data_IF_960613625459
#
_entry.id   IF_960613625459
#
_cell.length_a   1.000
_cell.length_b   1.000
_cell.length_c   1.000
_cell.angle_alpha   90.00
_cell.angle_beta   90.00
_cell.angle_gamma   90.00
#
_symmetry.space_group_name_H-M   'P 1'
#
loop_
_entity.id
_entity.type
_entity.pdbx_description
1 polymer ?
#
# COMPACT_ATOMS: atom_id res chain seq x y z
N UNK A 1 -51.64 39.44 -10.68
CA UNK A 1 -51.50 39.06 -9.29
C UNK A 1 -50.61 37.74 -9.06
N UNK A 2 -51.68 36.97 -9.97
CA UNK A 2 -50.94 34.97 -10.31
C UNK A 2 -49.77 35.30 -11.17
N UNK A 3 -49.60 36.06 -11.98
CA UNK A 3 -48.19 36.09 -13.10
C UNK A 3 -47.28 36.36 -12.64
N UNK A 4 -46.97 37.57 -11.60
CA UNK A 4 -45.90 37.86 -10.37
C UNK A 4 -45.59 37.00 -9.71
N UNK A 5 -46.36 36.05 -9.04
CA UNK A 5 -46.33 35.23 -8.12
C UNK A 5 -45.71 33.73 -8.92
N UNK A 6 -46.02 33.66 -10.02
CA UNK A 6 -45.21 32.25 -11.19
C UNK A 6 -43.63 32.76 -11.36
N UNK A 7 -43.68 34.21 -11.48
CA UNK A 7 -42.09 34.69 -12.19
C UNK A 7 -41.20 34.60 -10.87
N UNK A 8 -41.56 35.10 -9.78
CA UNK A 8 -41.25 35.21 -8.42
C UNK A 8 -40.35 33.84 -8.02
N UNK A 9 -41.28 32.64 -7.91
CA UNK A 9 -41.31 31.12 -7.80
C UNK A 9 -40.20 31.04 -8.56
N UNK A 10 -40.42 31.22 -10.05
CA UNK A 10 -39.30 30.97 -10.68
C UNK A 10 -37.60 31.44 -10.64
N UNK A 11 -37.44 32.57 -10.13
CA UNK A 11 -36.34 33.53 -10.00
C UNK A 11 -35.92 32.91 -8.27
N UNK A 12 -36.84 32.14 -7.98
CA UNK A 12 -36.33 31.30 -6.68
C UNK A 12 -35.38 30.63 -6.63
N UNK A 13 -35.71 29.32 -7.64
CA UNK A 13 -35.48 28.42 -7.96
C UNK A 13 -34.08 28.35 -8.64
N UNK A 14 -34.00 29.48 -9.36
CA UNK A 14 -32.63 29.74 -10.32
C UNK A 14 -31.23 29.90 -9.25
N UNK A 15 -31.39 30.17 -8.22
CA UNK A 15 -30.82 30.85 -7.07
C UNK A 15 -30.17 29.60 -6.22
N UNK A 16 -30.66 28.15 -6.88
CA UNK A 16 -30.19 27.00 -5.41
C UNK A 16 -29.22 26.24 -6.52
N UNK A 17 -28.81 26.85 -7.29
CA UNK A 17 -28.10 25.98 -8.52
C UNK A 17 -26.53 26.98 -8.26
N UNK A 18 -25.97 27.31 -7.18
CA UNK A 18 -25.02 27.64 -7.00
C UNK A 18 -24.20 26.53 -5.92
N UNK A 19 -23.30 25.88 -6.94
CA UNK A 19 -22.69 24.81 -6.69
C UNK A 19 -21.90 25.36 -4.93
N UNK A 20 -21.95 24.49 -4.17
CA UNK A 20 -20.74 24.60 -3.14
C UNK A 20 -19.30 24.77 -3.64
N UNK A 21 -18.73 25.48 -3.75
CA UNK A 21 -16.99 25.48 -3.89
C UNK A 21 -16.64 24.68 -2.43
N UNK A 22 -16.05 23.64 -2.53
CA UNK A 22 -15.28 22.89 -1.74
C UNK A 22 -13.91 23.35 -1.22
N UNK A 23 -13.55 24.09 0.10
CA UNK A 23 -12.07 24.19 0.31
C UNK A 23 -11.71 22.99 1.10
N UNK A 24 -10.29 22.78 0.40
CA UNK A 24 -9.54 21.44 0.71
C UNK A 24 -8.86 21.96 2.23
N UNK A 25 -8.38 21.59 2.76
CA UNK A 25 -8.12 21.95 4.07
C UNK A 25 -7.18 21.44 4.39
N UNK A 26 -6.84 19.76 4.04
CA UNK A 26 -5.73 19.38 4.59
C UNK A 26 -5.65 17.95 3.72
N UNK A 27 -4.15 17.28 3.61
CA UNK A 27 -3.67 16.21 2.62
C UNK A 27 -3.16 15.44 3.76
N UNK A 28 -3.22 14.17 4.03
CA UNK A 28 -2.45 13.05 4.34
C UNK A 28 -2.32 12.11 3.58
N UNK A 29 -0.95 11.47 3.76
CA UNK A 29 -0.65 10.06 2.74
C UNK A 29 -0.12 9.34 3.77
N UNK A 30 -1.03 7.91 3.89
CA UNK A 30 -0.25 6.64 4.26
C UNK A 30 -0.05 5.75 3.21
N UNK A 31 0.87 5.19 3.63
CA UNK A 31 1.62 4.35 3.01
C UNK A 31 1.17 2.84 3.77
N UNK A 32 1.09 2.40 2.28
CA UNK A 32 0.19 1.07 3.04
C UNK A 32 1.59 -0.37 2.15
N UNK A 33 1.39 -1.75 2.46
CA UNK A 33 1.88 -2.43 1.97
C UNK A 33 2.34 -2.85 0.30
N UNK A 34 1.02 -2.79 -0.12
CA UNK A 34 1.01 -2.81 -1.83
C UNK A 34 0.67 -1.14 -2.21
N UNK A 35 0.46 -0.66 -1.76
CA UNK A 35 -0.19 0.85 -2.41
C UNK A 35 0.25 1.77 -1.56
N UNK A 36 -0.73 3.28 -1.63
CA UNK A 36 -0.78 4.22 -0.71
C UNK A 36 -1.47 5.13 -1.00
N UNK A 37 -2.18 5.30 0.47
CA UNK A 37 -3.85 5.97 0.33
C UNK A 37 -3.26 7.44 0.56
N UNK A 38 -3.86 8.55 0.03
CA UNK A 38 -4.09 9.78 -0.16
C UNK A 38 -5.38 9.99 0.40
N UNK A 39 -5.68 10.93 1.76
CA UNK A 39 -6.65 11.24 2.51
C UNK A 39 -6.91 13.13 1.94
N UNK A 40 -7.72 13.17 1.76
CA UNK A 40 -8.22 14.54 1.21
C UNK A 40 -9.08 15.26 2.13
N UNK A 41 -9.11 16.24 2.87
CA UNK A 41 -9.99 16.43 3.86
C UNK A 41 -10.74 18.35 2.98
N UNK A 42 -11.68 18.36 3.22
CA UNK A 42 -12.52 19.69 2.63
C UNK A 42 -13.28 19.93 3.60
N UNK A 43 -14.06 21.38 3.78
CA UNK A 43 -15.37 22.11 4.42
C UNK A 43 -16.53 21.50 4.36
N UNK A 44 -16.49 21.13 3.09
CA UNK A 44 -18.23 20.21 2.95
C UNK A 44 -17.25 18.79 1.78
N UNK A 45 -18.94 17.98 1.89
CA UNK A 45 -18.56 16.49 1.46
C UNK A 45 -18.33 16.75 -0.35
N UNK A 46 -17.06 16.06 -0.67
CA UNK A 46 -16.53 16.10 -2.29
C UNK A 46 -17.57 14.86 -3.16
N UNK A 47 -18.42 15.61 -3.86
CA UNK A 47 -19.00 14.91 -4.73
C UNK A 47 -18.60 13.40 -5.44
N UNK A 48 -19.02 12.72 -5.88
CA UNK A 48 -18.18 11.79 -6.85
C UNK A 48 -17.91 11.83 -8.06
N UNK A 49 -19.07 13.19 -8.73
CA UNK A 49 -19.25 13.83 -9.83
C UNK A 49 -18.17 14.87 -9.75
N UNK A 50 -17.35 15.36 -8.96
CA UNK A 50 -16.25 16.59 -9.09
C UNK A 50 -15.01 15.98 -9.26
N UNK A 51 -14.85 14.59 -9.13
CA UNK A 51 -13.47 13.87 -8.83
C UNK A 51 -13.13 13.43 -10.42
N UNK A 52 -11.90 13.56 -11.27
CA UNK A 52 -11.42 12.85 -11.58
C UNK A 52 -10.10 12.39 -11.43
N UNK A 53 -9.75 11.43 -12.12
CA UNK A 53 -8.02 10.88 -11.37
C UNK A 53 -7.28 10.52 -12.64
N UNK A 54 -6.38 10.42 -12.93
CA UNK A 54 -5.48 9.92 -14.39
C UNK A 54 -4.15 9.56 -13.49
N UNK A 55 -3.48 8.43 -14.16
CA UNK A 55 -2.22 8.67 -13.42
C UNK A 55 -0.90 8.61 -15.08
N UNK A 56 -0.15 9.39 -15.13
CA UNK A 56 0.57 9.77 -16.56
C UNK A 56 2.14 8.77 -16.52
N UNK A 57 1.83 7.67 -17.00
CA UNK A 57 3.19 6.68 -16.87
C UNK A 57 4.44 7.15 -17.20
N UNK A 58 4.41 8.30 -18.52
CA UNK A 58 5.52 8.78 -18.70
C UNK A 58 6.59 9.57 -18.08
N UNK A 59 5.83 10.23 -16.99
CA UNK A 59 6.46 10.79 -16.15
C UNK A 59 6.34 10.56 -14.55
N UNK A 60 5.96 9.65 -14.03
CA UNK A 60 5.48 9.24 -12.94
C UNK A 60 4.54 9.78 -11.97
N UNK A 61 3.57 10.40 -12.63
CA UNK A 61 2.50 11.67 -11.95
C UNK A 61 1.10 11.26 -11.90
N UNK A 62 0.79 10.89 -10.80
CA UNK A 62 -0.94 10.59 -10.41
C UNK A 62 -1.66 11.94 -10.26
N UNK A 63 -2.38 12.47 -11.23
CA UNK A 63 -3.29 13.31 -10.91
C UNK A 63 -4.82 13.43 -10.43
N UNK A 64 -4.97 14.20 -9.18
CA UNK A 64 -6.52 14.18 -8.72
C UNK A 64 -7.18 15.54 -9.42
N UNK A 65 -8.14 15.98 -10.24
CA UNK A 65 -8.61 17.42 -10.36
C UNK A 65 -10.14 17.16 -9.04
N UNK A 66 -10.00 18.09 -8.80
CA UNK A 66 -11.73 18.25 -7.81
C UNK A 66 -12.15 19.61 -8.66
N UNK A 67 -13.23 19.17 -9.38
CA UNK A 67 -14.20 20.52 -9.97
C UNK A 67 -15.08 21.08 -8.64
N UNK A 68 -15.05 22.45 -8.50
CA UNK A 68 -15.92 23.39 -7.64
C UNK A 68 -15.02 23.21 -6.37
N UNK A 69 -13.49 23.18 -6.81
CA UNK A 69 -12.85 23.48 -5.26
C UNK A 69 -11.32 24.42 -5.48
N UNK A 70 -11.22 24.86 -4.12
CA UNK A 70 -10.25 25.48 -3.85
C UNK A 70 -9.28 25.33 -2.87
N UNK A 71 -8.48 26.30 -2.73
CA UNK A 71 -7.30 25.82 -1.36
C UNK A 71 -6.34 26.58 -1.44
N UNK A 72 -5.35 26.45 0.06
CA UNK A 72 -4.36 27.45 -0.13
C UNK A 72 -3.18 26.24 -0.57
N UNK A 73 -2.88 26.77 -2.00
CA UNK A 73 -1.65 25.34 -2.83
C UNK A 73 -0.57 25.49 -1.69
N UNK A 74 0.03 26.61 -1.02
CA UNK A 74 1.32 26.33 -0.60
C UNK A 74 1.51 25.66 1.02
N UNK A 75 -0.07 25.36 1.13
CA UNK A 75 -0.24 24.99 2.69
C UNK A 75 -0.21 23.43 2.34
N UNK A 76 -0.98 23.43 1.03
CA UNK A 76 -0.87 21.51 0.75
C UNK A 76 0.18 21.26 0.37
N UNK A 77 0.96 21.66 -0.54
CA UNK A 77 2.13 21.48 -0.98
C UNK A 77 3.68 20.80 0.23
N UNK A 78 3.35 21.80 1.20
CA UNK A 78 3.92 21.49 2.78
C UNK A 78 3.51 20.34 3.68
N UNK A 79 2.84 19.24 2.56
CA UNK A 79 1.93 18.01 3.39
C UNK A 79 3.15 17.40 3.16
N UNK A 80 3.48 16.78 4.67
CA UNK A 80 4.69 15.39 4.92
C UNK A 80 4.23 14.20 3.71
N UNK A 81 5.51 14.25 3.10
CA UNK A 81 5.53 13.07 1.78
C UNK A 81 6.02 11.85 2.61
N UNK A 82 5.69 10.56 2.29
CA UNK A 82 5.99 9.48 2.32
C UNK A 82 6.21 8.08 1.59
N UNK A 83 7.37 7.85 0.94
CA UNK A 83 7.78 6.87 0.33
C UNK A 83 6.44 6.14 -0.13
N UNK A 84 5.99 5.57 -1.91
CA UNK A 84 6.48 5.96 -2.62
C UNK A 84 6.40 7.30 -3.16
N UNK A 85 5.53 8.33 -2.48
CA UNK A 85 5.07 9.80 -2.80
C UNK A 85 6.60 10.54 -2.49
N UNK A 86 6.86 11.65 -3.62
CA UNK A 86 8.29 11.66 -3.17
C UNK A 86 7.50 13.68 -3.63
N UNK A 87 6.69 14.19 -4.29
CA UNK A 87 6.65 15.37 -4.15
C UNK A 87 4.94 15.54 -4.24
N UNK A 88 4.26 16.61 -4.05
CA UNK A 88 2.81 17.02 -4.03
C UNK A 88 2.99 18.26 -4.76
N UNK A 89 2.17 18.73 -5.95
CA UNK A 89 2.07 20.32 -6.26
C UNK A 89 0.73 20.26 -5.99
N UNK A 90 -0.03 21.56 -5.82
CA UNK A 90 -1.17 21.94 -6.02
C UNK A 90 -1.59 23.15 -6.76
N UNK A 91 -2.36 22.72 -7.64
CA UNK A 91 -2.82 24.04 -8.44
C UNK A 91 -4.45 24.11 -8.70
N UNK A 92 -4.38 25.68 -8.46
CA UNK A 92 -5.75 26.06 -8.48
C UNK A 92 -5.85 26.84 -10.26
N UNK A 93 -6.95 26.09 -10.95
CA UNK A 93 -7.21 26.25 -12.27
C UNK A 93 -8.59 26.57 -12.43
N UNK A 94 -8.88 28.17 -11.82
CA UNK A 94 -10.18 28.74 -12.52
C UNK A 94 -10.97 27.91 -11.37
N UNK A 95 -12.40 27.33 -11.43
CA UNK A 95 -12.97 26.34 -10.37
C UNK A 95 -12.64 25.44 -9.84
N UNK A 96 -11.55 24.74 -10.19
CA UNK A 96 -11.50 23.30 -9.81
C UNK A 96 -10.00 23.67 -9.16
N UNK A 97 -9.25 22.72 -8.54
CA UNK A 97 -7.95 21.89 -7.92
C UNK A 97 -7.88 20.98 -8.41
N UNK A 98 -6.37 21.02 -8.77
CA UNK A 98 -5.55 20.02 -9.47
C UNK A 98 -4.60 19.78 -8.24
N UNK A 99 -4.52 18.13 -7.41
CA UNK A 99 -3.13 17.90 -6.64
C UNK A 99 -2.57 16.51 -7.47
N UNK A 100 -1.47 17.14 -8.02
CA UNK A 100 -0.45 16.02 -8.00
C UNK A 100 0.24 15.37 -7.37
N UNK A 101 0.98 13.97 -7.48
CA UNK A 101 1.63 13.26 -6.67
C UNK A 101 3.03 12.64 -7.44
N UNK A 102 4.20 13.01 -7.43
CA UNK A 102 5.15 12.09 -7.84
C UNK A 102 5.39 11.20 -6.85
N UNK A 103 5.08 9.88 -8.11
CA UNK A 103 5.28 8.44 -7.22
C UNK A 103 6.64 8.06 -7.65
N UNK A 104 7.37 7.15 -6.54
CA UNK A 104 8.60 6.44 -7.61
C UNK A 104 7.78 4.96 -7.92
N UNK A 105 6.75 4.48 -7.93
CA UNK A 105 6.47 3.46 -8.21
C UNK A 105 5.23 3.03 -9.25
N UNK A 106 5.37 2.42 -10.37
CA UNK A 106 3.97 2.83 -11.30
C UNK A 106 2.67 2.08 -10.37
N UNK A 107 1.76 2.87 -10.85
CA UNK A 107 0.40 2.49 -10.33
C UNK A 107 -0.65 1.90 -11.26
N UNK A 108 -0.80 0.83 -10.83
CA UNK A 108 -1.59 -0.03 -11.78
C UNK A 108 -3.25 0.22 -11.65
N UNK A 109 -3.47 0.52 -10.85
CA UNK A 109 -4.97 0.89 -10.47
C UNK A 109 -5.48 2.03 -9.51
N UNK A 110 -6.44 2.60 -9.31
CA UNK A 110 -6.88 3.43 -8.17
C UNK A 110 -8.23 3.53 -7.98
N UNK A 111 -8.80 3.83 -6.69
CA UNK A 111 -10.04 3.97 -6.07
C UNK A 111 -10.57 5.38 -5.47
N UNK A 112 -11.45 5.81 -5.71
CA UNK A 112 -11.75 6.86 -4.93
C UNK A 112 -13.12 6.56 -3.66
N UNK A 113 -13.31 6.76 -2.46
CA UNK A 113 -13.85 6.13 -1.43
C UNK A 113 -14.77 7.71 -1.23
N UNK A 114 -15.58 8.09 -1.08
CA UNK A 114 -16.11 8.93 -0.08
C UNK A 114 -16.82 8.67 1.45
N UNK A 115 -16.35 9.88 2.04
CA UNK A 115 -16.47 9.52 3.29
C UNK A 115 -17.71 11.06 3.43
N UNK A 116 -18.94 10.99 3.56
CA UNK A 116 -19.45 12.46 3.52
C UNK A 116 -19.57 12.95 5.16
N UNK A 117 -19.60 12.01 5.96
CA UNK A 117 -19.89 12.48 7.36
C UNK A 117 -18.19 13.18 7.93
N UNK A 118 -17.36 12.76 7.11
CA UNK A 118 -16.07 13.36 7.66
C UNK A 118 -15.41 13.85 6.51
N UNK A 119 -16.47 14.28 5.41
CA UNK A 119 -15.97 15.44 4.84
C UNK A 119 -14.49 15.52 3.55
N UNK A 120 -14.50 13.64 3.57
CA UNK A 120 -13.43 13.11 3.28
C UNK A 120 -13.35 12.37 2.15
N UNK A 121 -12.32 13.00 0.89
CA UNK A 121 -12.12 11.99 0.21
C UNK A 121 -10.83 10.94 -0.47
N UNK A 122 -10.82 9.84 0.25
CA UNK A 122 -9.85 8.91 0.68
C UNK A 122 -9.54 8.16 -1.18
N UNK A 123 -7.99 8.40 -1.23
CA UNK A 123 -7.72 8.23 -2.68
C UNK A 123 -6.85 7.08 -2.67
N UNK A 124 -7.12 5.48 -3.18
CA UNK A 124 -6.43 3.98 -2.63
C UNK A 124 -5.46 4.11 -4.56
N UNK A 125 -4.40 4.01 -4.05
CA UNK A 125 -3.57 3.57 -5.26
C UNK A 125 -3.19 2.55 -4.86
N UNK A 126 -2.72 1.32 -6.05
CA UNK A 126 -2.30 0.09 -6.15
C UNK A 126 -1.10 0.23 -7.06
N UNK A 127 -0.37 -0.61 -6.06
CA UNK A 127 1.53 -0.84 -7.18
C UNK A 127 1.07 -2.40 -7.51
N UNK A 128 1.88 -2.62 -8.68
CA UNK A 128 1.73 -4.30 -9.62
C UNK A 128 2.43 -5.08 -8.31
N UNK A 129 1.44 -6.23 -8.20
CA UNK A 129 1.77 -7.44 -7.04
C UNK A 129 3.11 -7.84 -7.40
N UNK A 130 3.87 -7.63 -8.53
CA UNK A 130 5.19 -8.27 -8.93
C UNK A 130 6.42 -7.31 -8.22
N UNK A 131 5.86 -6.37 -8.61
CA UNK A 131 6.96 -4.94 -7.34
C UNK A 131 6.85 -5.03 -5.93
N UNK A 132 5.49 -5.23 -5.25
CA UNK A 132 5.33 -5.58 -3.96
C UNK A 132 6.08 -7.06 -3.98
N UNK A 133 5.84 -7.94 -4.28
CA UNK A 133 6.33 -9.35 -4.50
C UNK A 133 7.89 -9.06 -3.95
N UNK A 134 8.69 -8.05 -5.29
CA UNK A 134 10.32 -7.34 -5.00
C UNK A 134 10.13 -6.82 -3.92
N UNK A 135 9.85 -5.75 -3.41
CA UNK A 135 10.20 -4.98 -2.49
C UNK A 135 9.95 -6.06 -1.28
N UNK A 136 9.03 -6.75 -0.91
CA UNK A 136 9.17 -7.90 0.30
C UNK A 136 10.27 -8.65 0.42
N UNK A 137 10.88 -9.20 -0.32
CA UNK A 137 12.06 -9.32 -0.75
C UNK A 137 13.05 -8.99 -0.91
N UNK A 138 13.33 -7.70 -0.95
CA UNK A 138 14.33 -6.89 -0.45
C UNK A 138 14.36 -6.51 1.06
N UNK A 139 13.40 -6.18 1.90
CA UNK A 139 12.99 -6.09 3.19
C UNK A 139 12.88 -7.07 3.40
N UNK A 140 13.20 -8.75 2.92
CA UNK A 140 13.43 -9.17 3.78
C UNK A 140 14.74 -8.63 4.63
N UNK A 141 14.77 -8.88 5.93
CA UNK A 141 15.95 -8.88 6.18
C UNK A 141 17.17 -9.79 5.90
N UNK A 142 18.08 -9.58 4.57
CA UNK A 142 19.27 -10.64 4.28
C UNK A 142 19.66 -11.08 5.86
N UNK A 143 18.87 -12.21 6.28
CA UNK A 143 19.43 -12.50 7.35
C UNK A 143 20.81 -13.03 6.58
N UNK A 144 21.85 -12.42 6.60
CA UNK A 144 22.94 -12.43 6.32
C UNK A 144 23.16 -13.90 6.57
N UNK A 145 23.16 -15.26 5.33
CA UNK A 145 23.16 -16.33 5.82
C UNK A 145 24.97 -16.11 6.59
N UNK A 146 25.43 -15.27 7.62
CA UNK A 146 26.57 -15.37 8.10
C UNK A 146 26.97 -16.86 8.15
N UNK A 147 27.86 -16.81 6.88
CA UNK A 147 28.25 -18.09 6.67
C UNK A 147 28.81 -18.57 7.38
N UNK A 148 27.89 -19.49 8.47
CA UNK A 148 27.80 -20.06 9.81
C UNK A 148 29.23 -20.95 8.90
N UNK A 149 30.42 -21.41 9.51
CA UNK A 149 31.34 -22.25 9.28
C UNK A 149 30.91 -23.71 9.87
N UNK A 150 29.37 -23.92 9.06
CA UNK A 150 28.72 -25.02 9.39
C UNK A 150 29.63 -26.44 9.15
N UNK A 151 29.83 -26.90 9.76
CA UNK A 151 31.18 -28.14 9.46
C UNK A 151 30.44 -29.05 9.14
N UNK A 152 30.89 -29.67 7.67
CA UNK A 152 30.68 -30.74 6.87
C UNK A 152 29.76 -31.67 7.32
N UNK A 153 29.57 -31.95 8.77
CA UNK A 153 29.09 -33.41 9.29
C UNK A 153 28.16 -32.76 9.87
N UNK A 154 27.65 -31.32 10.24
CA UNK A 154 26.29 -30.74 10.46
C UNK A 154 25.20 -31.03 9.38
N UNK A 155 25.78 -30.53 8.30
CA UNK A 155 25.38 -30.28 6.81
C UNK A 155 24.71 -32.40 6.78
N UNK A 156 25.51 -32.47 6.95
CA UNK A 156 26.02 -34.18 6.38
C UNK A 156 24.61 -34.97 7.36
N UNK A 157 24.39 -34.38 8.72
CA UNK A 157 23.21 -34.75 9.32
C UNK A 157 22.13 -34.46 8.92
N UNK A 158 21.90 -32.92 8.82
CA UNK A 158 20.61 -32.82 8.16
C UNK A 158 19.85 -33.23 7.05
N UNK A 159 20.85 -33.52 5.61
CA UNK A 159 20.68 -33.99 4.63
C UNK A 159 20.33 -35.39 4.89
N UNK A 160 20.52 -36.13 5.76
CA UNK A 160 20.29 -37.24 5.79
C UNK A 160 18.89 -37.62 6.77
N UNK A 161 18.71 -36.62 7.78
CA UNK A 161 17.93 -36.62 8.83
C UNK A 161 16.47 -35.74 8.15
N UNK A 162 16.34 -35.32 7.20
CA UNK A 162 15.90 -34.78 6.17
C UNK A 162 15.51 -35.38 4.88
N UNK A 163 16.13 -36.59 4.64
CA UNK A 163 15.55 -37.27 3.48
C UNK A 163 14.91 -38.60 4.12
N UNK A 164 15.04 -39.20 5.51
CA UNK A 164 14.30 -40.25 6.16
C UNK A 164 13.10 -39.52 6.56
N UNK A 165 12.83 -38.46 6.96
CA UNK A 165 11.60 -37.92 6.79
C UNK A 165 10.67 -37.72 5.29
N UNK A 166 11.09 -37.33 4.67
CA UNK A 166 11.00 -36.93 3.45
C UNK A 166 10.41 -38.41 2.66
N UNK A 167 11.30 -38.84 2.50
CA UNK A 167 10.68 -40.72 2.26
C UNK A 167 9.92 -41.12 3.00
N UNK A 168 9.12 -40.62 4.05
CA UNK A 168 7.99 -41.47 4.87
C UNK A 168 6.89 -40.86 4.51
N UNK A 169 6.98 -39.50 3.92
CA UNK A 169 6.01 -38.04 3.31
C UNK A 169 5.15 -38.64 1.99
N UNK A 170 6.15 -38.74 1.28
CA UNK A 170 6.70 -39.16 0.12
C UNK A 170 5.57 -40.89 -0.26
N UNK A 171 5.86 -41.55 0.63
CA UNK A 171 5.72 -42.98 0.79
C UNK A 171 4.81 -43.15 1.47
N UNK A 172 3.15 -43.19 1.61
CA UNK A 172 2.31 -42.80 3.27
C UNK A 172 2.40 -44.82 3.06
N UNK A 173 2.45 -45.60 2.55
CA UNK A 173 2.17 -47.27 2.70
C UNK A 173 3.14 -47.77 3.43
N UNK A 174 4.23 -47.82 3.87
CA UNK A 174 5.08 -48.07 4.61
C UNK A 174 4.50 -48.20 5.97
N UNK A 175 4.78 -49.71 6.75
CA UNK A 175 4.46 -49.83 8.08
C UNK A 175 4.81 -49.12 8.66
N UNK A 176 5.95 -48.67 8.85
CA UNK A 176 6.98 -48.10 9.48
C UNK A 176 6.72 -46.60 9.68
N UNK A 177 5.85 -45.96 10.78
CA UNK A 177 6.08 -44.57 11.31
C UNK A 177 7.31 -44.22 12.22
N UNK A 178 8.03 -45.34 12.62
CA UNK A 178 9.56 -45.10 13.40
C UNK A 178 10.53 -44.87 12.40
N UNK A 179 10.09 -44.78 11.26
CA UNK A 179 11.53 -43.60 10.41
C UNK A 179 11.47 -41.80 10.60
N UNK A 180 10.15 -41.50 10.98
CA UNK A 180 9.89 -39.76 11.17
C UNK A 180 10.63 -39.93 12.51
N UNK A 181 10.17 -40.33 13.58
CA UNK A 181 11.45 -40.18 14.70
C UNK A 181 12.78 -40.29 15.04
N UNK A 182 12.94 -41.24 13.63
CA UNK A 182 14.52 -41.05 13.79
C UNK A 182 15.04 -40.27 12.57
N UNK A 183 14.26 -39.91 12.03
CA UNK A 183 14.85 -38.31 11.08
C UNK A 183 15.23 -37.32 11.49
N UNK A 184 14.04 -36.87 12.79
CA UNK A 184 14.09 -35.78 13.85
C UNK A 184 15.28 -36.22 14.71
N UNK A 185 15.33 -37.22 14.99
CA UNK A 185 16.50 -37.37 15.73
C UNK A 185 17.88 -36.97 15.33
N UNK A 186 17.81 -37.37 14.00
CA UNK A 186 19.82 -37.24 13.34
C UNK A 186 19.43 -35.38 12.74
N UNK A 187 18.48 -35.16 12.64
CA UNK A 187 18.51 -33.55 12.42
C UNK A 187 18.51 -32.70 14.04
N UNK A 188 18.33 -33.19 15.00
CA UNK A 188 18.97 -32.95 16.44
C UNK A 188 19.83 -33.00 17.25
N UNK A 189 20.55 -33.91 16.70
CA UNK A 189 21.79 -34.45 16.76
C UNK A 189 22.75 -33.54 15.76
N UNK A 190 22.45 -33.10 14.63
CA UNK A 190 22.94 -32.22 14.02
C UNK A 190 22.81 -30.99 14.39
N UNK A 191 22.22 -30.13 14.83
CA UNK A 191 22.04 -28.75 15.73
C UNK A 191 22.31 -29.51 17.36
N UNK A 192 22.82 -30.59 18.35
CA UNK A 192 23.60 -30.16 19.48
C UNK A 192 24.83 -30.02 18.87
N UNK A 193 25.31 -30.94 18.00
CA UNK A 193 26.89 -30.85 17.27
C UNK A 193 27.13 -29.86 16.87
N UNK A 194 26.34 -28.67 16.19
CA UNK A 194 26.63 -27.57 15.90
C UNK A 194 26.60 -26.49 16.72
N UNK A 195 26.10 -26.51 17.79
CA UNK A 195 25.67 -25.50 18.85
C UNK A 195 26.43 -25.78 20.15
N UNK A 196 26.75 -27.08 20.43
CA UNK A 196 27.63 -27.60 21.61
C UNK A 196 28.90 -28.10 21.27
N UNK A 197 29.63 -28.69 20.68
CA UNK A 197 30.66 -29.11 20.15
C UNK A 197 31.42 -27.70 19.13
N UNK A 198 31.06 -27.52 18.12
CA UNK A 198 31.87 -26.25 17.43
C UNK A 198 31.42 -25.22 17.67
N UNK A 199 30.44 -24.62 18.65
CA UNK A 199 30.04 -23.54 18.89
C UNK A 199 30.85 -23.14 19.94
N UNK A 200 31.56 -23.47 20.82
CA UNK A 200 32.70 -23.13 21.50
C UNK A 200 34.30 -22.69 20.96
N UNK A 201 34.40 -21.99 20.47
CA UNK A 201 35.64 -21.20 19.96
C UNK A 201 35.26 -20.13 19.58
N UNK A 202 35.25 -19.24 20.45
CA UNK A 202 35.55 -17.65 20.40
C UNK A 202 37.13 -17.42 21.66
#
# INVERSE_FOLDING_TARGET
>A
MKLMIKNLILISLTTLIFGQNNRITNIAIAPKKNGVSIQILSDSPIQPSQVAGWYNQSNDWYYITIHNAFGDTASLEKTKVYYPITIIEAIETGESMQLGFKISQPVEDFEFYHNNDKQELLVALRFPLSEVLASMETDRPVVSLQKSKTNSISKALYVIGASIVGSEILRPKSDGTWKIPIGFSVIFIGYLYENFITGKKE
#
